data_IF_160755299085
#
_entry.id   IF_160755299085
#
_cell.length_a   1.000
_cell.length_b   1.000
_cell.length_c   1.000
_cell.angle_alpha   90.00
_cell.angle_beta   90.00
_cell.angle_gamma   90.00
#
_symmetry.space_group_name_H-M   'P 1'
#
loop_
_entity.id
_entity.type
_entity.pdbx_description
1 polymer ?
#
# COMPACT_ATOMS: atom_id res chain seq x y z
N UNK A 1 23.75 4.72 -9.59
CA UNK A 1 24.19 3.49 -8.12
C UNK A 1 23.04 3.38 -7.67
N UNK A 2 21.91 4.30 -7.33
CA UNK A 2 20.70 3.48 -5.95
C UNK A 2 20.04 2.39 -6.69
N UNK A 3 19.86 2.01 -7.99
CA UNK A 3 18.85 1.32 -8.83
C UNK A 3 19.70 0.03 -9.11
N UNK A 4 21.10 0.13 -9.49
CA UNK A 4 22.22 -0.72 -9.36
C UNK A 4 22.47 -1.93 -7.98
N UNK A 5 22.37 -0.65 -6.93
CA UNK A 5 22.26 -1.29 -5.45
C UNK A 5 21.37 -1.90 -5.47
N UNK A 6 20.18 -1.59 -5.45
CA UNK A 6 19.03 -1.98 -5.07
C UNK A 6 19.04 -3.74 -5.54
N UNK A 7 18.87 -3.35 -7.57
CA UNK A 7 19.19 -4.88 -7.98
C UNK A 7 19.31 -5.77 -7.67
N UNK A 8 20.79 -5.21 -7.20
CA UNK A 8 21.95 -6.71 -6.18
C UNK A 8 21.20 -7.18 -5.54
N UNK A 9 20.87 -6.30 -4.15
CA UNK A 9 20.05 -6.80 -3.24
C UNK A 9 19.24 -7.61 -3.28
N UNK A 10 18.31 -7.65 -4.04
CA UNK A 10 16.82 -8.14 -4.78
C UNK A 10 17.51 -9.32 -5.23
N UNK A 11 18.24 -9.15 -5.97
CA UNK A 11 18.83 -10.83 -7.26
C UNK A 11 19.43 -11.78 -5.80
N UNK A 12 20.11 -11.27 -4.76
CA UNK A 12 20.63 -11.85 -3.65
C UNK A 12 19.25 -12.71 -3.00
N UNK A 13 18.93 -11.82 -2.71
CA UNK A 13 17.43 -11.76 -1.65
C UNK A 13 16.33 -13.22 -2.39
N UNK A 14 16.37 -13.18 -3.79
CA UNK A 14 16.06 -13.91 -4.56
C UNK A 14 16.57 -15.33 -4.52
N UNK A 15 17.98 -15.21 -4.77
CA UNK A 15 18.91 -16.26 -4.56
C UNK A 15 19.05 -17.38 -3.58
N UNK A 16 18.46 -16.48 -1.95
CA UNK A 16 18.37 -16.82 -0.50
C UNK A 16 17.35 -17.57 -1.07
N UNK A 17 16.58 -17.33 -1.06
CA UNK A 17 14.66 -17.74 -0.91
C UNK A 17 14.76 -18.98 -1.89
N UNK A 18 15.01 -19.00 -3.40
CA UNK A 18 15.44 -20.15 -3.83
C UNK A 18 15.46 -21.44 -3.78
N UNK A 19 17.00 -21.43 -2.63
CA UNK A 19 17.60 -22.36 -1.87
C UNK A 19 16.32 -23.30 -0.69
N UNK A 20 15.44 -22.84 -0.56
CA UNK A 20 14.65 -23.15 0.51
C UNK A 20 13.07 -23.60 -0.43
N UNK A 21 13.31 -23.39 -1.06
CA UNK A 21 11.95 -23.31 -2.42
C UNK A 21 12.06 -25.27 -2.70
N UNK A 22 11.65 -25.91 -2.32
CA UNK A 22 11.65 -27.66 -2.77
C UNK A 22 11.32 -27.83 -4.29
N UNK A 23 10.23 -27.07 -4.80
CA UNK A 23 10.23 -27.60 -5.66
C UNK A 23 11.16 -26.94 -7.21
N UNK A 24 11.95 -27.95 -7.79
CA UNK A 24 12.55 -27.34 -9.06
C UNK A 24 12.10 -26.19 -10.21
N UNK A 25 11.38 -26.63 -10.36
CA UNK A 25 11.08 -26.08 -11.65
C UNK A 25 10.85 -24.05 -10.92
N UNK A 26 10.22 -23.97 -9.60
CA UNK A 26 10.25 -22.63 -9.35
C UNK A 26 11.34 -22.33 -8.92
N UNK A 27 12.33 -22.91 -8.36
CA UNK A 27 13.63 -22.27 -7.84
C UNK A 27 14.31 -21.74 -9.14
N UNK A 28 14.29 -22.63 -10.22
CA UNK A 28 15.14 -22.29 -11.22
C UNK A 28 14.57 -21.39 -12.16
N UNK A 29 13.82 -21.26 -11.99
CA UNK A 29 12.77 -20.35 -12.28
C UNK A 29 13.04 -18.88 -11.52
N UNK A 30 12.99 -18.93 -10.37
CA UNK A 30 13.24 -17.88 -9.66
C UNK A 30 14.60 -17.08 -9.86
N UNK A 31 15.82 -18.14 -9.70
CA UNK A 31 16.96 -17.96 -10.06
C UNK A 31 17.15 -17.12 -10.88
N UNK A 32 16.72 -17.58 -12.65
CA UNK A 32 17.06 -17.15 -13.39
C UNK A 32 16.38 -15.64 -13.52
N UNK A 33 15.14 -15.46 -12.88
CA UNK A 33 14.96 -14.12 -13.17
C UNK A 33 15.15 -13.55 -11.57
N UNK A 34 16.48 -13.61 -11.25
CA UNK A 34 17.09 -13.27 -10.25
C UNK A 34 18.47 -12.38 -11.01
N UNK A 35 18.56 -13.63 -12.32
CA UNK A 35 20.03 -12.77 -12.55
C UNK A 35 19.57 -11.69 -13.94
N UNK A 36 18.25 -12.46 -14.65
CA UNK A 36 18.00 -11.53 -15.64
C UNK A 36 17.72 -9.88 -14.68
N UNK A 37 16.80 -9.65 -14.35
CA UNK A 37 16.59 -8.50 -13.41
C UNK A 37 17.79 -7.68 -13.03
N UNK A 38 18.82 -8.35 -12.71
CA UNK A 38 20.53 -7.74 -12.48
C UNK A 38 21.08 -7.32 -13.79
N UNK A 39 20.58 -8.35 -14.82
CA UNK A 39 21.07 -7.84 -16.00
C UNK A 39 20.93 -6.78 -16.89
N UNK A 40 19.07 -6.81 -16.78
CA UNK A 40 18.29 -5.45 -17.92
C UNK A 40 18.77 -4.33 -16.70
N UNK A 41 18.70 -4.49 -15.26
CA UNK A 41 18.81 -3.12 -15.10
C UNK A 41 20.48 -2.60 -15.26
N UNK A 42 21.61 -3.46 -15.28
CA UNK A 42 22.80 -2.74 -15.52
C UNK A 42 23.04 -2.89 -17.13
N UNK A 43 22.30 -3.06 -18.13
CA UNK A 43 22.05 -2.90 -19.21
C UNK A 43 21.74 -2.07 -19.48
N UNK A 44 21.07 -0.82 -18.46
CA UNK A 44 20.19 0.22 -19.25
C UNK A 44 18.51 -0.02 -19.52
N UNK A 45 18.41 -1.60 -19.69
CA UNK A 45 17.34 -2.06 -20.15
C UNK A 45 15.88 -2.12 -19.44
N UNK A 46 15.69 -0.80 -18.99
CA UNK A 46 14.44 -0.34 -17.83
C UNK A 46 13.24 -0.89 -18.25
N UNK A 47 12.60 -1.26 -19.49
CA UNK A 47 11.41 -1.75 -19.86
C UNK A 47 11.45 -3.12 -19.34
N UNK A 48 12.23 -3.99 -19.68
CA UNK A 48 12.41 -5.14 -19.69
C UNK A 48 12.42 -5.78 -18.53
N UNK A 49 13.52 -4.67 -17.85
CA UNK A 49 13.36 -4.96 -15.76
C UNK A 49 12.35 -4.46 -15.38
N UNK A 50 11.26 -3.62 -15.71
CA UNK A 50 9.18 -3.56 -15.09
C UNK A 50 9.18 -4.28 -15.38
N UNK A 51 9.49 -5.68 -16.81
CA UNK A 51 8.11 -6.72 -16.91
C UNK A 51 8.93 -8.23 -16.06
N UNK A 52 10.33 -7.74 -15.82
CA UNK A 52 10.95 -8.98 -15.15
C UNK A 52 10.23 -8.69 -13.68
N UNK A 53 10.08 -7.35 -13.22
CA UNK A 53 9.83 -7.45 -11.17
C UNK A 53 8.26 -8.00 -11.57
N UNK A 54 7.50 -7.34 -12.15
CA UNK A 54 6.10 -7.83 -12.65
C UNK A 54 6.27 -9.55 -12.66
N UNK A 55 6.87 -10.19 -13.16
CA UNK A 55 7.25 -11.74 -13.23
C UNK A 55 7.93 -11.97 -11.88
N UNK A 56 8.43 -11.58 -11.28
CA UNK A 56 8.67 -11.83 -10.22
C UNK A 56 7.68 -11.78 -8.84
N UNK A 57 7.44 -10.59 -9.17
CA UNK A 57 6.11 -10.50 -8.13
C UNK A 57 5.08 -11.88 -8.43
N UNK A 58 4.80 -12.07 -9.28
CA UNK A 58 3.83 -13.14 -9.34
C UNK A 58 4.17 -14.74 -9.18
N UNK A 59 5.54 -14.59 -9.35
CA UNK A 59 6.25 -15.98 -9.30
C UNK A 59 6.47 -15.99 -7.51
N UNK A 60 6.44 -15.08 -6.69
CA UNK A 60 6.54 -14.95 -5.52
C UNK A 60 5.16 -15.46 -4.33
N UNK A 61 4.32 -14.61 -5.13
CA UNK A 61 2.67 -14.98 -4.69
C UNK A 61 2.33 -16.29 -4.78
N UNK A 62 2.79 -16.39 -6.16
CA UNK A 62 2.38 -18.30 -6.35
C UNK A 62 3.14 -18.88 -5.56
N UNK A 63 4.47 -18.97 -5.30
CA UNK A 63 5.43 -19.45 -4.39
C UNK A 63 5.00 -19.75 -2.59
N UNK A 64 3.85 -18.72 -2.68
CA UNK A 64 3.56 -18.40 -1.44
C UNK A 64 2.11 -19.31 -1.56
N UNK A 65 1.63 -19.02 -2.43
CA UNK A 65 0.20 -19.71 -2.52
C UNK A 65 0.33 -21.08 -2.18
N UNK A 66 1.49 -21.62 -2.68
CA UNK A 66 1.60 -23.15 -2.65
C UNK A 66 2.56 -23.27 -1.65
N UNK A 67 2.91 -22.43 -0.79
CA UNK A 67 3.55 -22.84 0.49
C UNK A 67 4.87 -23.25 0.53
N UNK A 68 5.56 -22.82 -0.69
CA UNK A 68 6.91 -23.36 -0.52
C UNK A 68 7.78 -21.71 -0.44
N UNK A 69 7.29 -20.89 -0.65
CA UNK A 69 8.34 -19.05 -0.12
C UNK A 69 7.34 -18.74 1.32
N UNK A 70 7.93 -18.48 2.38
CA UNK A 70 7.38 -17.88 3.31
C UNK A 70 6.16 -16.37 3.13
N UNK A 71 5.44 -16.18 3.86
CA UNK A 71 4.50 -14.94 3.72
C UNK A 71 5.24 -14.02 3.74
N UNK A 72 6.22 -13.78 4.51
CA UNK A 72 6.90 -13.04 4.96
C UNK A 72 8.15 -12.54 4.33
N UNK A 73 8.65 -13.61 3.43
CA UNK A 73 9.73 -13.66 2.72
C UNK A 73 9.43 -12.74 1.12
N UNK A 74 7.84 -13.72 0.94
CA UNK A 74 7.29 -13.12 -0.37
C UNK A 74 6.43 -11.52 -0.47
N UNK A 75 6.10 -10.98 0.89
CA UNK A 75 5.84 -9.61 0.88
C UNK A 75 6.65 -9.06 0.87
N UNK A 76 7.89 -9.11 1.62
CA UNK A 76 9.68 -8.06 1.71
C UNK A 76 10.07 -7.88 0.37
N UNK A 77 9.96 -9.35 -0.34
CA UNK A 77 10.16 -9.01 -2.02
C UNK A 77 9.79 -8.25 -2.86
N UNK A 78 8.06 -7.83 -2.67
CA UNK A 78 7.48 -7.38 -3.26
C UNK A 78 7.44 -6.26 -2.79
N UNK A 79 7.34 -5.66 -1.98
CA UNK A 79 7.94 -4.33 -1.49
C UNK A 79 9.27 -3.80 -2.01
N UNK A 80 10.01 -4.55 -2.03
CA UNK A 80 11.56 -3.87 -2.45
C UNK A 80 11.22 -4.11 -3.82
N UNK A 81 10.72 -4.98 -4.64
CA UNK A 81 10.70 -5.09 -5.89
C UNK A 81 10.00 -3.58 -6.75
N UNK A 82 8.60 -2.64 -5.58
CA UNK A 82 8.12 -1.39 -5.89
C UNK A 82 8.92 -0.59 -5.63
N UNK A 83 9.71 -0.78 -4.53
CA UNK A 83 10.72 0.48 -4.55
C UNK A 83 11.44 0.64 -6.00
N UNK A 84 12.30 -0.93 -6.23
CA UNK A 84 13.23 -0.65 -7.27
C UNK A 84 12.04 -0.34 -8.74
N UNK A 85 10.78 -0.77 -8.86
CA UNK A 85 10.23 -0.04 -9.76
C UNK A 85 10.15 1.43 -9.65
N UNK A 86 9.24 1.99 -8.41
CA UNK A 86 9.26 3.74 -8.48
C UNK A 86 10.59 4.08 -8.70
N UNK A 87 11.98 3.82 -8.22
CA UNK A 87 12.91 4.15 -8.50
C UNK A 87 13.16 4.37 -10.05
N UNK A 88 13.08 3.36 -10.93
CA UNK A 88 13.04 3.39 -12.08
C UNK A 88 12.18 3.89 -13.23
N UNK A 89 10.71 3.76 -12.42
CA UNK A 89 9.76 5.04 -13.20
C UNK A 89 10.12 6.23 -13.25
N UNK A 90 10.77 6.77 -11.94
CA UNK A 90 11.56 8.13 -11.90
C UNK A 90 12.75 8.63 -12.46
N UNK A 91 13.32 7.83 -12.52
CA UNK A 91 14.33 8.47 -12.96
C UNK A 91 14.56 7.72 -14.80
N UNK A 92 13.87 7.29 -15.48
CA UNK A 92 13.52 7.16 -16.74
C UNK A 92 12.62 7.94 -17.58
N UNK A 93 11.59 8.92 -17.04
CA UNK A 93 10.95 9.34 -17.16
C UNK A 93 9.54 8.96 -17.82
N UNK A 94 9.39 7.43 -17.74
CA UNK A 94 8.62 6.17 -18.46
C UNK A 94 7.02 6.46 -17.61
N UNK A 95 6.80 7.59 -17.98
CA UNK A 95 5.19 7.82 -17.35
C UNK A 95 4.44 6.21 -18.27
N UNK A 96 4.68 5.31 -17.75
CA UNK A 96 3.62 4.15 -18.32
C UNK A 96 2.70 4.11 -18.00
N UNK A 97 1.78 4.58 -18.51
CA UNK A 97 0.43 3.91 -18.39
C UNK A 97 -0.52 4.15 -17.26
N UNK A 98 -0.36 5.07 -16.27
CA UNK A 98 -1.18 5.89 -15.58
C UNK A 98 -0.80 7.68 -15.54
N UNK A 99 -1.77 7.69 -17.13
CA UNK A 99 -1.69 9.53 -16.77
C UNK A 99 -2.65 9.52 -15.52
N UNK A 100 -1.97 10.42 -15.04
CA UNK A 100 -2.68 10.86 -13.69
C UNK A 100 -3.16 12.45 -13.96
N UNK A 101 -4.86 12.58 -14.15
CA UNK A 101 -5.49 12.86 -15.02
C UNK A 101 -5.65 14.27 -14.18
N UNK A 102 -5.10 14.40 -13.09
CA UNK A 102 -4.75 15.89 -12.18
C UNK A 102 -3.64 16.47 -12.68
N UNK A 103 -3.07 16.08 -13.31
CA UNK A 103 -2.19 17.15 -14.11
C UNK A 103 -2.39 17.60 -15.34
N UNK A 104 -2.90 17.00 -16.29
CA UNK A 104 -4.26 17.45 -17.08
C UNK A 104 -4.40 18.90 -17.09
N UNK A 105 -5.25 18.62 -15.98
CA UNK A 105 -6.51 19.93 -15.19
C UNK A 105 -5.23 20.66 -14.76
N UNK A 106 -4.33 20.63 -14.20
CA UNK A 106 -3.63 21.72 -13.69
C UNK A 106 -2.93 22.99 -14.56
N UNK A 107 -3.05 22.65 -15.93
CA UNK A 107 -2.39 23.27 -17.40
C UNK A 107 -3.14 23.91 -17.90
N UNK A 108 -4.83 23.51 -17.77
CA UNK A 108 -5.93 24.23 -18.52
C UNK A 108 -7.22 24.99 -17.41
N UNK A 109 -7.23 25.75 -16.49
CA UNK A 109 -7.87 26.59 -16.60
C UNK A 109 -7.19 28.11 -16.11
N UNK A 110 -6.12 29.00 -17.27
CA UNK A 110 -6.51 30.11 -17.25
C UNK A 110 -7.82 30.48 -17.60
N UNK A 111 -8.36 31.27 -16.95
CA UNK A 111 -9.53 31.55 -16.61
C UNK A 111 -8.60 33.24 -17.18
N UNK A 112 -9.13 34.03 -18.67
CA UNK A 112 -8.91 35.07 -18.82
C UNK A 112 -9.79 36.02 -17.86
N UNK A 113 -9.53 36.98 -17.56
CA UNK A 113 -9.66 38.41 -16.59
C UNK A 113 -11.25 38.60 -17.35
N UNK A 114 -12.38 39.12 -16.98
CA UNK A 114 -13.50 39.70 -17.35
C UNK A 114 -13.21 41.20 -17.53
N UNK A 115 -12.97 41.81 -19.26
CA UNK A 115 -12.56 42.71 -19.29
C UNK A 115 -14.43 43.54 -19.74
N UNK A 116 -14.42 44.46 -19.14
CA UNK A 116 -16.01 45.64 -19.20
C UNK A 116 -15.23 46.21 -20.50
N UNK A 117 -15.95 46.76 -21.35
CA UNK A 117 -16.20 47.79 -22.60
C UNK A 117 -17.08 47.55 -23.89
N UNK A 118 -18.19 47.95 -24.06
CA UNK A 118 -18.84 47.97 -24.98
C UNK A 118 -18.05 48.50 -26.53
N UNK A 119 -18.85 48.13 -27.67
CA UNK A 119 -18.92 48.73 -28.69
C UNK A 119 -19.66 48.09 -30.14
N UNK A 120 -20.71 47.66 -30.57
CA UNK A 120 -21.16 47.56 -32.12
C UNK A 120 -20.73 46.61 -32.88
N UNK A 121 -21.79 46.07 -33.45
CA UNK A 121 -22.56 45.71 -34.81
C UNK A 121 -21.42 45.24 -35.83
N UNK A 122 -21.55 44.20 -36.44
CA UNK A 122 -22.37 43.59 -37.56
C UNK A 122 -22.57 42.21 -38.26
N UNK A 123 -23.45 42.15 -38.70
CA UNK A 123 -23.99 41.30 -39.94
C UNK A 123 -23.55 39.59 -39.84
N UNK A 124 -24.83 38.81 -39.87
CA UNK A 124 -24.57 37.52 -40.46
C UNK A 124 -24.10 36.36 -39.71
N UNK A 125 -25.17 35.21 -39.72
CA UNK A 125 -26.11 34.36 -40.78
C UNK A 125 -26.75 33.21 -39.66
N UNK A 126 -28.15 33.14 -39.38
CA UNK A 126 -29.07 32.43 -39.56
C UNK A 126 -28.37 30.46 -40.05
N UNK A 127 -28.70 29.58 -39.16
CA UNK A 127 -29.45 28.50 -39.44
C UNK A 127 -29.93 27.69 -38.05
N UNK A 128 -30.77 28.01 -37.41
CA UNK A 128 -32.69 27.05 -37.26
C UNK A 128 -31.82 26.02 -37.15
N UNK A 129 -32.25 26.11 -35.64
CA UNK A 129 -33.27 24.82 -35.01
C UNK A 129 -33.65 23.25 -35.37
N UNK A 130 -34.82 22.48 -34.32
CA UNK A 130 -34.40 21.75 -33.00
C UNK A 130 -35.10 20.57 -33.53
N UNK A 131 -34.50 19.12 -32.59
CA UNK A 131 -35.41 18.26 -32.26
C UNK A 131 -35.75 17.84 -30.84
N UNK A 132 -36.65 18.24 -30.24
CA UNK A 132 -37.52 17.79 -29.29
C UNK A 132 -37.13 16.96 -28.58
N UNK A 133 -37.21 16.35 -27.52
CA UNK A 133 -37.76 15.33 -26.30
C UNK A 133 -38.75 14.05 -27.05
N UNK A 134 -38.33 12.83 -26.04
CA UNK A 134 -39.64 12.28 -25.69
C UNK A 134 -38.55 10.92 -24.33
N UNK A 135 -38.20 11.16 -23.83
CA UNK A 135 -39.16 10.89 -22.42
C UNK A 135 -39.73 9.49 -21.66
N UNK A 136 -40.39 8.85 -20.92
CA UNK A 136 -40.27 7.64 -20.09
C UNK A 136 -38.77 7.42 -19.48
N UNK A 137 -39.08 6.74 -18.51
CA UNK A 137 -39.94 6.72 -17.36
C UNK A 137 -39.02 7.28 -15.73
N UNK A 138 -40.07 7.51 -15.08
CA UNK A 138 -40.06 7.56 -13.28
C UNK A 138 -40.45 6.71 -12.91
N UNK A 139 -39.65 6.18 -11.90
CA UNK A 139 -39.51 5.65 -10.50
C UNK A 139 -38.70 5.58 -9.21
N UNK A 140 -38.66 5.96 -8.55
CA UNK A 140 -39.81 6.41 -7.71
C UNK A 140 -39.09 6.43 -6.12
N UNK A 141 -39.30 7.23 -5.23
CA UNK A 141 -38.84 7.24 -3.59
C UNK A 141 -37.56 7.27 -3.19
N UNK A 142 -36.96 7.32 -2.15
CA UNK A 142 -37.33 8.81 -1.23
C UNK A 142 -36.17 8.92 -0.26
N UNK A 143 -35.62 9.58 0.08
CA UNK A 143 -34.96 10.23 1.17
C UNK A 143 -34.85 9.99 2.31
N UNK A 144 -33.68 9.79 2.93
CA UNK A 144 -32.99 10.72 4.26
C UNK A 144 -31.55 10.71 4.76
N UNK A 145 -31.47 11.68 5.21
CA UNK A 145 -30.11 11.88 5.95
C UNK A 145 -29.75 11.71 7.04
N UNK A 146 -28.47 11.50 7.64
CA UNK A 146 -27.87 12.55 8.70
C UNK A 146 -26.71 12.31 8.80
N UNK A 147 -25.41 13.63 8.91
CA UNK A 147 -24.57 13.35 9.42
C UNK A 147 -23.16 13.44 9.60
N UNK A 148 -22.31 13.58 8.82
CA UNK A 148 -21.06 14.36 9.22
C UNK A 148 -20.31 13.92 10.08
N UNK A 149 -18.73 13.60 9.58
CA UNK A 149 -17.86 14.95 10.17
C UNK A 149 -16.59 13.94 10.43
N UNK A 150 -16.12 14.26 9.56
CA UNK A 150 -14.10 14.51 10.06
C UNK A 150 -13.43 13.38 9.94
N UNK A 151 -12.41 13.54 9.50
CA UNK A 151 -10.89 13.07 8.79
C UNK A 151 -10.72 11.64 8.56
N UNK A 152 -10.65 11.28 7.66
CA UNK A 152 -10.16 10.37 6.74
C UNK A 152 -8.51 10.29 6.59
N UNK A 153 -7.56 10.45 7.29
CA UNK A 153 -5.90 9.90 7.01
C UNK A 153 -6.02 8.97 6.76
N UNK A 154 -5.91 8.43 5.54
CA UNK A 154 -5.99 6.99 4.71
C UNK A 154 -4.91 6.52 5.39
N UNK A 155 -4.72 5.54 6.14
CA UNK A 155 -4.12 4.56 6.87
C UNK A 155 -3.36 3.96 5.17
N UNK A 156 -2.16 3.77 4.86
CA UNK A 156 -1.65 2.81 4.05
C UNK A 156 -1.00 1.68 4.65
N UNK A 157 -1.88 0.77 4.78
CA UNK A 157 -1.89 -0.82 5.66
C UNK A 157 -1.98 -2.03 4.29
N UNK A 158 -0.57 -2.38 4.68
CA UNK A 158 -0.12 -3.23 3.81
C UNK A 158 -1.39 -4.59 4.70
N UNK A 159 -1.74 -5.65 4.10
CA UNK A 159 -2.98 -6.61 4.40
C UNK A 159 -2.41 -7.76 5.33
N UNK A 160 -1.39 -7.67 6.53
CA UNK A 160 -0.46 -8.20 7.87
C UNK A 160 -0.96 -6.86 8.59
N UNK A 161 -0.87 -5.91 7.79
CA UNK A 161 -1.17 -4.35 9.04
C UNK A 161 -2.61 -4.73 9.79
N UNK A 162 -3.48 -5.18 8.47
CA UNK A 162 -4.90 -4.68 8.99
C UNK A 162 -5.36 -5.81 10.55
N UNK A 163 -4.95 -6.79 10.62
CA UNK A 163 -5.06 -8.21 12.01
C UNK A 163 -4.47 -7.40 12.66
N UNK A 164 -2.80 -6.88 12.79
CA UNK A 164 -2.01 -6.16 13.45
C UNK A 164 -2.59 -5.37 14.67
N UNK A 165 -3.00 -4.38 13.49
CA UNK A 165 -3.64 -2.51 13.85
C UNK A 165 -4.96 -3.01 14.81
N UNK A 166 -5.74 -4.28 13.89
CA UNK A 166 -7.51 -4.31 14.99
C UNK A 166 -6.85 -4.97 16.30
N UNK A 167 -5.98 -6.09 16.23
CA UNK A 167 -5.36 -6.38 16.98
C UNK A 167 -4.92 -5.37 18.40
N UNK A 168 -4.19 -4.48 18.06
CA UNK A 168 -3.34 -3.77 18.79
C UNK A 168 -4.66 -2.62 19.55
N UNK A 169 -5.40 -2.30 18.68
CA UNK A 169 -6.38 -1.58 18.96
C UNK A 169 -7.44 -2.70 20.00
N UNK A 170 -7.65 -3.78 20.04
CA UNK A 170 -8.43 -4.26 20.59
C UNK A 170 -7.37 -4.75 21.89
N UNK A 171 -6.13 -4.69 21.92
CA UNK A 171 -4.86 -4.41 23.31
C UNK A 171 -5.34 -2.93 23.89
N UNK A 172 -5.44 -2.43 23.70
CA UNK A 172 -5.51 -0.93 23.81
C UNK A 172 -6.90 -0.78 24.89
N UNK A 173 -7.95 -1.18 24.13
CA UNK A 173 -9.26 -1.10 24.59
C UNK A 173 -9.61 -1.47 25.83
N UNK A 174 -8.78 -3.36 26.03
CA UNK A 174 -8.60 -4.01 27.29
C UNK A 174 -8.22 -3.78 28.20
N UNK A 175 -7.01 -2.62 28.23
CA UNK A 175 -6.05 -1.71 28.88
C UNK A 175 -6.52 -0.57 29.80
N UNK A 176 -7.55 -0.10 28.43
CA UNK A 176 -8.21 0.82 29.00
C UNK A 176 -8.90 0.67 30.35
N UNK A 177 -9.92 -0.52 30.00
CA UNK A 177 -10.53 -1.47 30.80
C UNK A 177 -10.24 -1.45 32.24
N UNK A 178 -8.62 -2.08 32.63
CA UNK A 178 -8.32 -2.99 33.30
C UNK A 178 -7.53 -1.87 34.02
N UNK A 179 -7.36 -0.90 33.43
CA UNK A 179 -6.63 0.36 33.89
C UNK A 179 -4.68 -0.03 33.80
N UNK A 180 -4.58 -1.64 34.32
CA UNK A 180 -3.51 -2.20 34.19
C UNK A 180 -3.40 -3.38 34.19
N UNK A 181 -2.32 -4.24 33.09
CA UNK A 181 -2.43 -5.73 32.76
C UNK A 181 -1.12 -6.29 32.69
N UNK A 182 -1.35 -7.76 33.23
CA UNK A 182 0.37 -8.14 33.09
C UNK A 182 0.31 -9.33 31.60
N UNK A 183 0.97 -9.80 31.02
CA UNK A 183 1.60 -10.21 29.76
C UNK A 183 0.29 -11.67 29.67
N UNK A 184 0.61 -11.95 31.14
CA UNK A 184 -0.48 -13.34 31.06
C UNK A 184 -2.31 -12.70 31.37
N UNK A 185 -2.58 -12.06 31.30
CA UNK A 185 -3.70 -11.85 30.86
C UNK A 185 -4.03 -11.05 29.61
N UNK A 186 -3.39 -10.36 29.37
CA UNK A 186 -3.52 -10.57 27.75
C UNK A 186 -3.18 -11.39 27.02
N UNK A 187 -2.80 -12.49 27.51
CA UNK A 187 -2.54 -14.34 26.91
C UNK A 187 -3.91 -14.90 26.86
N UNK A 188 -4.28 -14.23 28.23
CA UNK A 188 -5.53 -14.95 28.65
C UNK A 188 -6.90 -14.61 27.35
N UNK A 189 -6.53 -13.39 27.38
CA UNK A 189 -7.59 -12.26 26.51
C UNK A 189 -7.30 -12.81 24.91
N UNK A 190 -6.11 -13.00 24.29
CA UNK A 190 -6.40 -13.32 23.36
C UNK A 190 -5.42 -15.17 22.88
N UNK A 191 -6.48 -16.08 23.09
CA UNK A 191 -5.87 -17.83 23.25
C UNK A 191 -4.96 -17.63 21.75
N UNK A 192 -5.94 -17.28 20.29
CA UNK A 192 -5.59 -17.40 18.64
C UNK A 192 -4.49 -17.11 18.79
N UNK A 193 -3.91 -16.28 19.48
CA UNK A 193 -2.37 -15.81 19.33
C UNK A 193 -1.45 -15.74 20.42
N UNK A 194 0.24 -16.34 19.45
CA UNK A 194 0.54 -16.86 20.46
C UNK A 194 1.92 -15.59 21.09
N UNK A 195 2.06 -15.94 22.62
CA UNK A 195 2.88 -15.20 22.64
C UNK A 195 3.79 -14.08 22.37
N UNK A 196 4.55 -14.47 21.17
CA UNK A 196 5.68 -14.24 20.67
C UNK A 196 5.09 -12.89 19.98
N UNK A 197 3.87 -13.04 19.24
CA UNK A 197 3.22 -12.11 18.75
C UNK A 197 2.92 -11.04 19.76
N UNK A 198 2.06 -11.30 20.94
CA UNK A 198 1.52 -10.30 21.41
C UNK A 198 2.63 -9.54 22.15
N UNK A 199 4.30 -10.00 22.29
CA UNK A 199 5.18 -9.50 22.81
C UNK A 199 5.65 -8.26 21.84
N UNK A 200 5.31 -8.22 20.54
CA UNK A 200 5.84 -7.76 19.56
C UNK A 200 4.82 -6.71 19.51
N UNK A 201 3.87 -6.97 19.65
CA UNK A 201 2.71 -6.00 19.96
C UNK A 201 2.88 -5.15 21.09
N UNK A 202 2.83 -4.99 21.98
CA UNK A 202 3.29 -4.62 23.23
C UNK A 202 4.28 -3.90 22.96
N UNK A 203 5.48 -4.49 22.43
CA UNK A 203 6.62 -4.02 22.17
C UNK A 203 6.56 -2.30 21.38
N UNK A 204 6.28 -2.86 20.46
CA UNK A 204 5.49 -2.01 19.09
C UNK A 204 4.54 -0.33 19.57
N UNK A 205 3.86 -0.82 20.77
CA UNK A 205 2.58 -0.10 21.38
C UNK A 205 3.73 1.22 22.29
N UNK A 206 4.46 0.48 22.95
CA UNK A 206 5.69 1.00 24.00
C UNK A 206 6.48 2.09 22.93
N UNK A 207 6.81 1.31 21.80
CA UNK A 207 7.78 2.26 21.22
C UNK A 207 7.02 3.27 20.53
N UNK A 208 6.02 3.55 20.25
CA UNK A 208 4.58 4.25 19.69
C UNK A 208 4.21 5.41 20.63
N UNK A 209 4.50 5.01 22.11
CA UNK A 209 4.60 5.90 23.15
C UNK A 209 3.25 5.77 23.64
N UNK A 210 2.56 5.16 22.94
CA UNK A 210 0.80 4.59 23.76
C UNK A 210 0.88 3.87 24.95
N UNK A 211 1.45 2.50 25.24
CA UNK A 211 1.81 2.03 26.50
C UNK A 211 2.92 2.75 26.92
N UNK A 212 2.76 2.24 28.51
CA UNK A 212 4.12 2.06 29.49
C UNK A 212 4.08 0.92 29.71
N UNK A 213 5.65 0.42 29.96
CA UNK A 213 5.69 -0.67 30.72
C UNK A 213 6.74 -0.76 31.77
N UNK A 214 5.64 -1.02 32.87
CA UNK A 214 6.60 -1.18 33.98
C UNK A 214 6.46 -2.03 35.11
N UNK A 215 7.68 -1.99 35.40
CA UNK A 215 8.29 -3.22 36.29
C UNK A 215 9.74 -3.41 35.66
N UNK A 216 10.75 -4.02 36.55
CA UNK A 216 11.89 -4.18 36.51
C UNK A 216 12.33 -5.97 35.96
N UNK A 217 11.74 -6.08 35.21
CA UNK A 217 11.66 -7.32 34.43
C UNK A 217 10.87 -8.92 34.81
N UNK A 218 10.42 -9.92 34.53
CA UNK A 218 10.41 -11.00 35.15
C UNK A 218 8.24 -10.53 35.54
N UNK A 219 7.47 -11.26 35.87
CA UNK A 219 5.97 -11.46 36.40
C UNK A 219 5.80 -9.98 37.03
N UNK A 220 6.55 -9.40 37.48
CA UNK A 220 5.76 -8.32 38.15
C UNK A 220 6.06 -6.87 37.23
N UNK A 221 6.45 -7.72 35.71
CA UNK A 221 5.92 -6.50 34.57
C UNK A 221 4.36 -6.52 34.09
N UNK A 222 3.54 -5.05 34.20
CA UNK A 222 2.55 -4.63 33.87
C UNK A 222 2.62 -3.35 32.89
N UNK A 223 1.89 -3.66 31.97
CA UNK A 223 1.37 -2.44 30.87
C UNK A 223 0.21 -1.49 30.81
N UNK A 224 0.19 0.04 31.42
CA UNK A 224 -0.06 0.56 31.46
C UNK A 224 -0.62 1.58 30.37
N UNK A 225 -1.94 2.39 30.30
CA UNK A 225 -1.46 3.20 29.09
C UNK A 225 -1.03 4.77 29.35
N UNK A 226 -0.06 5.17 28.49
CA UNK A 226 0.49 6.19 28.39
C UNK A 226 -0.29 7.28 28.57
N UNK A 227 -0.91 8.38 29.77
CA UNK A 227 -1.25 9.71 29.46
C UNK A 227 0.03 10.92 29.23
#
# INVERSE_FOLDING_TARGET
>A
MFIDQKSQQISLALIRISVQVRRQDLRSRLERMAFQLLEDVAGDQFEFALNDIEIIKSLSELGKDIYQIEPINAKIIAKELGILESAIRQNFGINSGNVDIGDIFSKSLAIPEPYSGNQKADAASSILEPILNTADSAADFGQNNHSQSSNSHSSNGNGNGINSTIRQSAIIDIIRQSKKIGLKDVLAAFPDVSERTLRYDLQKLCIQGVLDRIGNGGPATYYTLKM
#
